data_IF_608882965276
#
_entry.id   IF_608882965276
#
_cell.length_a   1.000
_cell.length_b   1.000
_cell.length_c   1.000
_cell.angle_alpha   90.00
_cell.angle_beta   90.00
_cell.angle_gamma   90.00
#
_symmetry.space_group_name_H-M   'P 1'
#
loop_
_entity.id
_entity.type
_entity.pdbx_description
1 polymer ?
#
# COMPACT_ATOMS: atom_id res chain seq x y z
N UNK A 1 3.31 -7.50 -4.59
CA UNK A 1 3.76 -6.81 -3.23
C UNK A 1 2.68 -6.58 -2.25
N UNK A 2 3.34 -6.29 -0.77
CA UNK A 2 2.57 -5.72 -0.19
C UNK A 2 3.76 -5.19 0.95
N UNK A 3 2.66 -3.79 1.35
CA UNK A 3 3.19 -2.81 2.54
C UNK A 3 2.59 -2.49 3.38
N UNK A 4 2.92 -1.86 4.43
CA UNK A 4 1.91 -1.89 5.80
C UNK A 4 2.28 -0.64 6.43
N UNK A 5 1.52 0.35 6.86
CA UNK A 5 2.21 1.17 8.10
C UNK A 5 3.28 0.57 9.14
N UNK A 6 3.57 1.21 9.17
CA UNK A 6 4.91 1.45 10.33
C UNK A 6 4.71 1.21 11.74
N UNK A 7 5.74 0.06 12.62
CA UNK A 7 4.80 0.09 13.50
C UNK A 7 5.68 0.73 14.86
N UNK A 8 4.88 1.01 15.89
CA UNK A 8 5.53 1.53 16.83
C UNK A 8 7.43 1.53 16.66
N UNK A 9 7.82 2.37 16.31
CA UNK A 9 9.91 2.41 16.75
C UNK A 9 10.34 2.08 15.36
N UNK A 10 9.57 2.05 14.31
CA UNK A 10 10.38 2.30 13.21
C UNK A 10 9.99 3.66 12.56
N UNK A 11 11.03 4.24 13.18
CA UNK A 11 11.59 5.72 13.14
C UNK A 11 11.79 6.31 11.25
N UNK A 12 11.33 7.60 10.69
CA UNK A 12 11.33 7.54 9.78
C UNK A 12 10.77 7.04 8.15
N UNK A 13 9.58 6.59 8.78
CA UNK A 13 9.03 5.09 7.19
C UNK A 13 7.39 5.38 7.73
N UNK A 14 6.93 5.77 6.71
CA UNK A 14 5.20 5.54 6.65
C UNK A 14 4.87 3.86 6.81
N UNK A 15 5.68 3.39 6.24
CA UNK A 15 5.20 1.70 6.01
C UNK A 15 6.31 0.74 6.26
N UNK A 16 6.64 -0.51 5.95
CA UNK A 16 7.39 -1.18 4.91
C UNK A 16 7.24 -2.25 4.65
N UNK A 17 7.70 -2.83 3.54
CA UNK A 17 7.54 -3.94 2.91
C UNK A 17 7.69 -5.07 3.28
N UNK A 18 6.22 -5.75 3.61
CA UNK A 18 6.12 -7.68 3.87
C UNK A 18 6.49 -8.46 2.97
N UNK A 19 6.18 -8.16 1.85
CA UNK A 19 6.64 -9.33 0.68
C UNK A 19 6.82 -8.41 -0.62
N UNK A 20 7.99 -8.92 -1.59
CA UNK A 20 8.35 -8.46 -2.56
C UNK A 20 8.56 -9.36 -3.81
N UNK A 21 8.03 -9.15 -5.04
CA UNK A 21 7.92 -10.84 -5.96
C UNK A 21 9.38 -10.14 -6.87
N UNK A 22 9.71 -11.27 -7.12
CA UNK A 22 11.26 -11.33 -7.79
C UNK A 22 11.62 -10.86 -9.04
N UNK A 23 12.54 -9.71 -9.23
CA UNK A 23 12.98 -8.52 -10.27
C UNK A 23 12.68 -7.08 -9.52
N UNK A 24 12.27 -6.91 -8.73
CA UNK A 24 11.77 -5.42 -8.11
C UNK A 24 13.35 -5.21 -7.59
N UNK A 25 14.08 -4.20 -8.07
CA UNK A 25 15.66 -3.49 -7.30
C UNK A 25 15.01 -3.02 -6.47
N UNK A 26 16.46 -2.66 -5.69
CA UNK A 26 16.23 -1.80 -4.31
C UNK A 26 15.90 -0.26 -4.66
N UNK A 27 16.07 0.04 -5.90
CA UNK A 27 15.78 1.47 -6.26
C UNK A 27 14.68 2.20 -6.67
N UNK A 28 13.93 0.48 -7.84
CA UNK A 28 12.32 0.75 -7.87
C UNK A 28 11.43 0.88 -6.42
N UNK A 29 12.23 -0.19 -5.76
CA UNK A 29 11.23 -0.16 -4.53
C UNK A 29 11.34 1.48 -3.70
N UNK A 30 12.24 1.95 -3.56
CA UNK A 30 12.54 3.39 -2.91
C UNK A 30 11.59 4.45 -3.58
N UNK A 31 11.11 4.05 -5.50
CA UNK A 31 10.15 4.86 -5.99
C UNK A 31 9.11 4.41 -5.68
N UNK A 32 9.03 3.06 -5.52
CA UNK A 32 7.44 2.79 -5.24
C UNK A 32 6.60 2.95 -4.09
N UNK A 33 7.86 2.64 -2.48
CA UNK A 33 7.72 3.14 -1.34
C UNK A 33 6.34 4.44 -1.22
N UNK A 34 6.86 5.83 -1.58
CA UNK A 34 5.79 6.40 -1.67
C UNK A 34 4.64 6.49 -2.06
N UNK A 35 4.32 5.89 -3.34
CA UNK A 35 3.43 5.68 -4.25
C UNK A 35 1.94 4.80 -3.14
N UNK A 36 2.47 4.16 -2.43
CA UNK A 36 1.96 2.81 -1.42
C UNK A 36 1.20 3.56 -0.11
N UNK A 37 2.01 4.96 0.73
CA UNK A 37 1.79 5.30 1.22
C UNK A 37 0.14 5.77 1.35
N UNK A 38 -0.57 5.53 2.81
CA UNK A 38 -2.12 6.01 3.03
C UNK A 38 -2.09 6.63 4.09
N UNK A 39 -2.87 7.77 4.58
CA UNK A 39 -3.06 8.70 5.24
C UNK A 39 -4.38 8.79 5.77
N UNK A 40 -4.70 8.14 7.04
CA UNK A 40 -6.11 8.05 7.36
C UNK A 40 -7.06 9.43 7.39
N UNK A 41 -8.01 9.74 7.24
CA UNK A 41 -8.69 10.97 7.50
C UNK A 41 -8.77 11.17 8.91
N UNK A 42 -8.89 12.44 8.92
CA UNK A 42 -8.75 13.07 10.47
C UNK A 42 -10.08 12.07 11.21
N UNK A 43 -10.32 12.49 12.32
CA UNK A 43 -11.56 12.00 13.37
C UNK A 43 -11.62 10.50 13.37
N UNK A 44 -10.93 9.50 12.80
CA UNK A 44 -11.33 7.95 12.30
C UNK A 44 -11.21 7.53 13.59
N UNK A 45 -11.53 6.81 14.68
CA UNK A 45 -12.18 6.21 15.80
C UNK A 45 -10.79 5.93 16.64
N UNK A 46 -10.26 5.90 17.37
CA UNK A 46 -9.91 4.65 17.93
C UNK A 46 -9.85 3.36 18.06
N UNK A 47 -10.72 2.77 18.26
CA UNK A 47 -11.66 1.67 18.13
C UNK A 47 -12.98 1.52 16.99
N UNK A 48 -12.75 1.43 15.94
CA UNK A 48 -14.08 1.41 14.91
C UNK A 48 -14.58 0.12 14.90
N UNK A 49 -15.92 0.36 14.96
CA UNK A 49 -16.81 -1.37 15.15
C UNK A 49 -16.22 -1.30 13.38
N UNK A 50 -16.64 -3.14 12.50
CA UNK A 50 -15.99 -3.06 11.64
C UNK A 50 -16.79 -2.81 10.23
N UNK A 51 -17.97 -2.20 10.81
CA UNK A 51 -18.78 -1.58 9.61
C UNK A 51 -17.99 -0.14 9.11
N UNK A 52 -17.65 0.83 10.74
CA UNK A 52 -17.30 2.02 10.17
C UNK A 52 -15.94 1.75 9.29
N UNK A 53 -14.81 0.77 9.68
CA UNK A 53 -13.76 0.40 9.19
C UNK A 53 -13.69 0.26 7.76
N UNK A 54 -14.72 -0.85 7.48
CA UNK A 54 -15.00 -0.75 5.60
C UNK A 54 -15.66 0.79 5.12
N UNK A 55 -16.22 1.31 5.91
CA UNK A 55 -17.02 2.28 5.36
C UNK A 55 -15.65 4.15 5.04
N UNK A 56 -14.50 3.55 5.93
CA UNK A 56 -13.40 4.35 5.48
C UNK A 56 -12.94 4.53 4.02
N UNK A 57 -12.18 5.77 3.23
CA UNK A 57 -11.81 5.91 2.24
C UNK A 57 -10.96 4.54 1.62
N UNK A 58 -10.52 4.00 0.29
CA UNK A 58 -9.53 3.61 0.04
C UNK A 58 -8.95 4.17 -1.38
N UNK A 59 -7.28 3.97 -1.35
CA UNK A 59 -6.59 4.68 -2.50
C UNK A 59 -5.97 3.60 -3.41
N UNK A 60 -6.72 4.12 -4.69
CA UNK A 60 -6.25 3.39 -5.85
C UNK A 60 -5.10 3.73 -6.75
N UNK A 61 -4.33 3.46 -6.99
CA UNK A 61 -2.93 3.83 -7.74
C UNK A 61 -2.62 3.01 -8.93
N UNK A 62 -2.63 3.86 -9.80
CA UNK A 62 -1.49 3.43 -11.09
C UNK A 62 -0.79 4.07 -11.54
N UNK A 63 0.54 4.08 -11.85
CA UNK A 63 1.82 4.91 -12.02
C UNK A 63 2.65 3.98 -13.06
N UNK A 64 3.07 4.34 -14.13
CA UNK A 64 4.70 4.07 -14.61
C UNK A 64 5.55 4.60 -13.96
N UNK A 65 6.87 3.86 -13.82
CA UNK A 65 8.12 3.96 -13.31
C UNK A 65 9.21 3.96 -14.14
N UNK A 66 10.25 4.70 -13.33
CA UNK A 66 11.38 5.11 -14.29
C UNK A 66 11.56 4.13 -14.93
N UNK A 67 11.52 3.02 -14.68
CA UNK A 67 12.19 1.81 -15.72
C UNK A 67 11.43 1.45 -17.04
N UNK A 68 10.08 1.96 -16.60
CA UNK A 68 9.50 2.34 -18.25
C UNK A 68 8.01 0.42 -17.61
N UNK A 69 8.50 0.30 -16.19
CA UNK A 69 7.35 -0.58 -15.88
C UNK A 69 5.95 -0.23 -15.04
N UNK A 70 4.89 -0.66 -15.13
CA UNK A 70 3.96 -0.17 -14.01
C UNK A 70 3.74 -0.97 -12.78
N UNK A 71 3.15 -0.41 -11.89
CA UNK A 71 2.28 -0.10 -10.61
C UNK A 71 0.92 -0.43 -10.50
N UNK A 72 -0.06 -0.93 -10.40
CA UNK A 72 -1.04 -1.20 -9.87
C UNK A 72 -1.21 -1.69 -8.37
N UNK A 73 -1.70 -0.47 -7.77
CA UNK A 73 -1.84 -0.85 -6.42
C UNK A 73 -3.39 -0.60 -5.74
N UNK A 74 -3.71 -0.90 -4.75
CA UNK A 74 -4.45 -0.46 -3.34
C UNK A 74 -3.93 -0.20 -2.11
N UNK A 75 -4.34 0.42 -1.42
CA UNK A 75 -4.41 0.90 -0.17
C UNK A 75 -5.43 1.00 0.35
N UNK A 76 -6.05 0.40 1.43
CA UNK A 76 -6.72 0.29 2.69
C UNK A 76 -6.73 0.06 3.91
N UNK A 77 -7.65 1.28 4.78
CA UNK A 77 -7.35 0.94 6.41
C UNK A 77 -7.67 -0.11 6.33
N UNK A 78 -6.92 -0.81 7.73
CA UNK A 78 -7.15 -2.26 8.45
C UNK A 78 -6.86 -1.75 9.94
N UNK A 79 -7.53 -3.19 10.74
CA UNK A 79 -7.10 -3.03 11.92
C UNK A 79 -6.34 -3.39 12.34
N UNK A 80 -5.56 -2.07 13.10
CA UNK A 80 -4.61 -2.42 13.99
C UNK A 80 -4.46 -4.14 15.36
N UNK A 81 -3.68 -4.81 15.35
CA UNK A 81 -3.85 -5.78 15.68
C UNK A 81 -2.14 -6.03 16.94
N UNK A 82 -1.84 -5.19 16.81
CA UNK A 82 -0.35 -4.99 17.80
C UNK A 82 -0.76 -4.26 18.97
N UNK A 83 -2.03 -3.65 19.59
CA UNK A 83 -2.47 -3.81 20.84
C UNK A 83 -1.62 -2.74 21.21
N UNK A 84 -0.72 -2.12 20.67
CA UNK A 84 -0.43 -0.50 21.22
C UNK A 84 -1.44 1.37 21.64
N UNK A 85 -0.80 1.90 22.35
CA UNK A 85 -1.64 2.88 22.37
C UNK A 85 -1.60 4.09 21.32
N UNK A 86 -1.85 3.22 20.06
CA UNK A 86 -2.03 4.47 18.95
C UNK A 86 -3.45 3.97 18.33
N UNK A 87 -4.02 4.78 17.57
CA UNK A 87 -5.26 4.29 16.76
C UNK A 87 -5.12 2.79 16.20
N UNK A 88 -6.69 2.19 16.45
CA UNK A 88 -6.05 0.80 16.41
C UNK A 88 -6.94 0.66 15.29
N UNK A 89 -6.53 1.30 13.87
CA UNK A 89 -6.34 1.40 12.41
C UNK A 89 -4.68 1.98 12.11
N UNK A 90 -4.68 0.52 11.22
CA UNK A 90 -3.16 0.99 10.12
C UNK A 90 -3.74 1.16 8.94
N UNK A 91 -2.67 1.30 7.95
CA UNK A 91 -3.47 0.89 6.60
C UNK A 91 -2.28 -0.09 5.71
N UNK A 92 -3.00 -0.89 4.84
CA UNK A 92 -2.34 -2.29 4.35
C UNK A 92 -2.48 -2.37 3.11
N UNK A 93 -1.31 -1.98 2.21
CA UNK A 93 -1.25 -2.23 0.49
C UNK A 93 -1.12 -3.23 -0.39
N UNK A 94 -1.68 -3.79 -1.35
CA UNK A 94 -1.40 -4.51 -2.25
C UNK A 94 -0.66 -3.84 -3.40
N UNK A 95 0.18 -4.40 -3.88
CA UNK A 95 0.72 -3.95 -5.30
C UNK A 95 1.44 -4.95 -6.37
N UNK A 96 0.65 -4.68 -7.40
CA UNK A 96 0.84 -5.59 -8.36
C UNK A 96 2.24 -4.99 -9.02
N UNK A 97 3.06 -5.40 -9.37
CA UNK A 97 4.60 -4.84 -10.67
C UNK A 97 4.18 -5.21 -11.84
N UNK A 98 4.41 -4.49 -12.93
CA UNK A 98 3.97 -5.23 -14.39
C UNK A 98 5.16 -4.79 -14.81
N UNK A 99 6.05 -5.80 -15.14
CA UNK A 99 7.42 -5.31 -15.54
C UNK A 99 6.91 -4.43 -17.72
N UNK A 100 8.30 -4.03 -17.90
CA UNK A 100 7.66 -3.49 -19.64
C UNK A 100 7.26 -4.44 -20.25
N UNK A 101 6.06 -4.23 -21.46
CA UNK A 101 6.30 -4.69 -22.22
C UNK A 101 5.02 -6.04 -22.20
N UNK A 102 5.14 -6.14 -20.49
CA UNK A 102 4.32 -7.61 -20.31
C UNK A 102 2.65 -6.78 -20.49
N UNK A 103 1.79 -7.73 -21.16
CA UNK A 103 0.22 -7.32 -21.39
C UNK A 103 -0.01 -7.67 -20.13
N UNK A 104 -1.05 -6.70 -19.99
CA UNK A 104 -2.01 -7.32 -19.12
C UNK A 104 -2.84 -8.95 -19.30
N UNK A 105 -3.43 -9.20 -18.34
CA UNK A 105 -3.74 -10.68 -18.76
C UNK A 105 -5.32 -10.73 -19.35
N UNK A 106 -5.72 -11.58 -20.27
CA UNK A 106 -6.75 -11.29 -21.00
C UNK A 106 -6.87 -9.95 -22.12
N UNK A 107 -5.67 -9.24 -22.94
CA UNK A 107 -5.28 -8.39 -23.37
C UNK A 107 -6.29 -6.98 -23.18
N UNK A 108 -6.24 -7.45 -21.82
CA UNK A 108 -6.59 -5.73 -20.99
C UNK A 108 -5.76 -4.56 -21.13
N UNK A 109 -6.37 -3.36 -21.88
CA UNK A 109 -5.82 -2.13 -22.08
C UNK A 109 -5.10 -1.94 -20.86
N UNK A 110 -3.79 -1.36 -20.92
CA UNK A 110 -2.88 -0.52 -19.53
C UNK A 110 -4.11 0.67 -19.12
N UNK A 111 -4.53 0.68 -18.39
CA UNK A 111 -5.17 1.62 -17.36
C UNK A 111 -4.93 3.04 -17.60
#
# INVERSE_FOLDING_TARGET
MHYTSAAPGDEGTAGRFTAVGPGVSGALLAEIEPLLGYELPDGVADRPSNDELRSLPQSFTYAILSDGSRLVSRSAPVRDTAGGAGPGVRFHAHAVHLPPGVPLPGDRLPV
#
